data_IF_230448864187
#
_entry.id   IF_230448864187
#
_cell.length_a   1.000
_cell.length_b   1.000
_cell.length_c   1.000
_cell.angle_alpha   90.00
_cell.angle_beta   90.00
_cell.angle_gamma   90.00
#
_symmetry.space_group_name_H-M   'P 1'
#
loop_
_entity.id
_entity.type
_entity.pdbx_description
1 polymer ?
#
# COMPACT_ATOMS: atom_id res chain seq x y z
N UNK A 1 5.78 11.16 2.22
CA UNK A 1 4.79 10.43 1.54
C UNK A 1 5.36 10.30 0.38
N UNK A 2 4.88 8.84 0.17
CA UNK A 2 4.86 8.44 -1.33
C UNK A 2 3.77 8.36 -2.45
N UNK A 3 3.60 9.38 -2.63
CA UNK A 3 2.29 9.94 -3.62
C UNK A 3 2.42 8.74 -4.72
N UNK A 4 3.61 8.44 -4.97
CA UNK A 4 2.97 7.54 -6.29
C UNK A 4 2.54 5.83 -5.74
N UNK A 5 3.44 5.74 -4.74
CA UNK A 5 2.80 4.26 -4.27
C UNK A 5 1.19 4.77 -3.68
N UNK A 6 0.34 5.88 -3.44
CA UNK A 6 -0.73 5.62 -3.12
C UNK A 6 -1.69 6.35 -4.75
N UNK A 7 -1.48 6.58 -5.35
CA UNK A 7 -2.00 6.29 -7.22
C UNK A 7 -1.48 5.57 -6.95
N UNK A 8 -0.78 5.33 -7.40
CA UNK A 8 -0.63 2.92 -7.25
C UNK A 8 -1.89 1.85 -7.17
N UNK A 9 -2.17 2.56 -5.59
CA UNK A 9 -2.94 1.64 -4.95
C UNK A 9 -4.36 2.15 -4.85
N UNK A 10 -4.61 3.19 -5.72
CA UNK A 10 -5.98 3.87 -5.93
C UNK A 10 -6.26 3.30 -7.26
N UNK A 11 -5.29 3.44 -8.36
CA UNK A 11 -5.36 2.83 -9.89
C UNK A 11 -5.80 1.05 -9.54
N UNK A 12 -5.35 0.36 -8.65
CA UNK A 12 -5.44 -0.77 -9.03
C UNK A 12 -6.52 -1.13 -7.84
N UNK A 13 -7.23 -0.38 -7.07
CA UNK A 13 -8.05 -0.80 -6.49
C UNK A 13 -9.55 -0.07 -7.64
N UNK A 14 -9.20 0.62 -8.49
CA UNK A 14 -10.77 1.41 -9.45
C UNK A 14 -10.34 -0.08 -10.52
N UNK A 15 -9.45 -0.50 -10.43
CA UNK A 15 -9.30 -1.36 -11.83
C UNK A 15 -10.02 -2.60 -11.52
N UNK A 16 -9.66 -2.81 -10.39
CA UNK A 16 -10.36 -4.37 -9.94
C UNK A 16 -12.08 -4.46 -9.49
N UNK A 17 -12.51 -2.89 -9.21
CA UNK A 17 -13.89 -3.08 -9.25
C UNK A 17 -14.24 -1.96 -10.42
N UNK A 18 -13.95 -2.06 -11.38
CA UNK A 18 -14.25 -1.64 -12.82
C UNK A 18 -14.53 -0.31 -12.57
N UNK A 19 -14.08 0.67 -11.90
CA UNK A 19 -14.63 1.78 -11.73
C UNK A 19 -13.81 2.81 -12.49
N UNK A 20 -13.99 4.36 -13.22
CA UNK A 20 -13.71 5.05 -13.67
C UNK A 20 -12.83 6.17 -13.00
N UNK A 21 -11.73 6.95 -13.08
CA UNK A 21 -10.82 7.71 -12.14
C UNK A 21 -12.13 8.61 -11.60
N UNK A 22 -12.87 9.19 -12.22
CA UNK A 22 -14.21 9.84 -12.14
C UNK A 22 -14.75 9.11 -10.87
N UNK A 23 -15.50 8.10 -11.52
CA UNK A 23 -16.51 7.70 -10.55
C UNK A 23 -15.62 7.32 -9.31
N UNK A 24 -14.74 7.05 -9.26
CA UNK A 24 -13.19 6.85 -7.82
C UNK A 24 -13.60 7.95 -7.00
N UNK A 25 -13.28 9.25 -7.80
CA UNK A 25 -12.92 10.45 -7.19
C UNK A 25 -14.29 10.64 -6.31
N UNK A 26 -14.99 10.29 -7.00
CA UNK A 26 -16.83 10.29 -6.17
C UNK A 26 -16.99 9.27 -5.31
N UNK A 27 -16.50 8.36 -5.46
CA UNK A 27 -16.64 7.02 -3.86
C UNK A 27 -15.98 7.91 -2.99
N UNK A 28 -14.38 8.13 -3.40
CA UNK A 28 -13.54 8.61 -1.93
C UNK A 28 -14.20 9.97 -1.39
N UNK A 29 -14.59 10.71 -2.47
CA UNK A 29 -15.00 12.14 -1.52
C UNK A 29 -14.09 12.98 -2.04
N UNK A 30 -13.35 12.70 -3.08
CA UNK A 30 -12.19 14.19 -3.30
C UNK A 30 -12.71 14.40 -4.81
N UNK A 31 -11.48 15.33 -4.82
CA UNK A 31 -12.16 15.99 -6.63
C UNK A 31 -11.30 15.18 -7.62
N UNK A 32 -11.46 15.15 -8.92
CA UNK A 32 -10.68 14.89 -9.87
C UNK A 32 -9.53 14.98 -10.18
N UNK A 33 -9.78 16.30 -9.83
CA UNK A 33 -8.23 17.11 -9.88
C UNK A 33 -6.89 17.03 -9.09
N UNK A 34 -7.44 16.61 -7.58
CA UNK A 34 -6.79 16.17 -6.62
C UNK A 34 -6.09 14.93 -7.13
N UNK A 35 -6.68 14.02 -7.70
CA UNK A 35 -6.16 12.82 -8.43
C UNK A 35 -5.14 12.83 -9.59
N UNK A 36 -5.45 13.53 -10.05
CA UNK A 36 -4.88 13.96 -11.57
C UNK A 36 -3.22 14.85 -10.91
N UNK A 37 -3.39 15.63 -10.20
CA UNK A 37 -1.98 16.17 -9.33
C UNK A 37 -1.26 15.27 -8.95
N UNK A 38 -2.01 14.26 -8.32
CA UNK A 38 -1.41 13.50 -7.67
C UNK A 38 -0.12 12.66 -8.77
N UNK A 39 -1.15 12.20 -9.88
CA UNK A 39 -0.53 11.56 -10.64
C UNK A 39 0.68 12.01 -11.51
N UNK A 40 1.38 13.43 -11.52
CA UNK A 40 1.88 14.25 -11.46
C UNK A 40 3.08 14.57 -10.07
N UNK A 41 2.75 13.91 -9.12
CA UNK A 41 3.93 13.71 -7.79
C UNK A 41 3.25 14.84 -7.12
N UNK A 42 2.11 15.59 -6.94
CA UNK A 42 1.60 16.68 -6.25
C UNK A 42 1.04 15.50 -4.63
N UNK A 43 1.36 16.39 -3.60
CA UNK A 43 0.75 15.91 -2.54
C UNK A 43 -0.71 16.16 -2.34
N UNK A 44 -1.71 15.55 -2.12
CA UNK A 44 -3.10 15.64 -1.56
C UNK A 44 -2.88 16.59 -0.34
N UNK A 45 -4.03 16.81 0.01
CA UNK A 45 -4.29 17.63 1.39
C UNK A 45 -4.64 16.11 2.63
N UNK A 46 -4.13 16.76 3.65
CA UNK A 46 -4.87 16.10 4.71
C UNK A 46 -5.60 15.31 4.59
N UNK A 47 -7.17 16.21 4.82
CA UNK A 47 -8.33 15.48 4.15
C UNK A 47 -8.80 14.68 3.33
N UNK A 48 -8.13 15.31 2.09
CA UNK A 48 -8.25 14.04 0.94
C UNK A 48 -7.42 13.11 1.10
N UNK A 49 -6.20 12.75 1.47
CA UNK A 49 -5.45 11.44 2.23
C UNK A 49 -5.97 10.37 3.41
N UNK A 50 -6.67 11.15 4.15
CA UNK A 50 -7.42 10.32 4.78
C UNK A 50 -8.44 10.01 4.39
N UNK A 51 -9.27 10.25 3.38
CA UNK A 51 -10.64 9.93 2.22
C UNK A 51 -9.71 8.60 2.03
N UNK A 52 -9.14 9.25 1.03
CA UNK A 52 -8.41 8.09 0.29
C UNK A 52 -7.82 6.45 1.13
N UNK A 53 -7.40 6.61 2.08
CA UNK A 53 -6.97 5.56 2.81
C UNK A 53 -7.96 5.10 3.59
N UNK A 54 -8.83 5.63 3.80
CA UNK A 54 -9.95 5.00 4.27
C UNK A 54 -10.84 3.86 3.53
N UNK A 55 -11.13 4.82 2.11
CA UNK A 55 -11.55 3.96 1.23
C UNK A 55 -10.76 2.58 0.77
N UNK A 56 -9.26 2.66 0.84
CA UNK A 56 -8.20 1.85 0.10
C UNK A 56 -8.76 0.58 1.36
N UNK A 57 -8.88 0.76 2.32
CA UNK A 57 -8.65 -0.03 3.74
C UNK A 57 -7.68 0.03 4.42
N UNK A 58 -6.34 1.07 4.30
CA UNK A 58 -5.18 1.26 4.21
C UNK A 58 -3.94 2.01 5.44
N UNK A 59 -3.37 1.80 6.06
CA UNK A 59 -3.43 2.68 6.92
C UNK A 59 -2.39 3.51 6.31
N UNK A 60 -2.57 5.15 6.99
CA UNK A 60 -1.44 5.68 6.51
C UNK A 60 0.03 5.99 6.19
N UNK A 61 0.40 5.12 6.99
CA UNK A 61 1.75 4.44 7.36
C UNK A 61 2.35 4.09 6.28
N UNK A 62 1.54 3.21 5.62
CA UNK A 62 2.08 2.54 4.72
C UNK A 62 2.64 3.66 3.29
N UNK A 63 2.13 4.79 3.35
CA UNK A 63 2.58 5.45 2.52
C UNK A 63 3.67 6.60 2.64
N UNK A 64 3.73 6.79 4.14
CA UNK A 64 4.87 7.54 4.79
C UNK A 64 6.69 6.94 4.05
N UNK A 65 7.18 7.70 3.66
CA UNK A 65 8.59 7.34 3.92
C UNK A 65 9.58 7.65 4.71
N UNK A 66 9.63 7.08 5.24
CA UNK A 66 10.81 7.19 6.93
C UNK A 66 12.05 7.44 6.23
N UNK A 67 12.66 8.99 6.35
CA UNK A 67 14.08 9.40 5.96
C UNK A 67 15.19 8.56 6.89
N UNK A 68 14.65 8.44 8.17
CA UNK A 68 15.32 7.31 9.04
C UNK A 68 15.67 5.42 8.83
N UNK A 69 14.80 5.20 8.11
CA UNK A 69 14.74 3.75 7.21
C UNK A 69 15.93 4.02 5.94
N UNK A 70 16.78 2.79 6.12
CA UNK A 70 17.54 3.02 5.05
C UNK A 70 16.96 2.27 4.61
N UNK A 71 18.01 1.58 3.21
CA UNK A 71 16.98 0.98 2.82
C UNK A 71 16.84 -0.71 2.81
N UNK A 72 16.99 -1.01 4.62
CA UNK A 72 16.74 -1.82 4.58
C UNK A 72 15.19 -2.29 4.33
N UNK A 73 14.59 -2.93 3.75
CA UNK A 73 13.24 -3.16 3.65
C UNK A 73 12.84 -3.70 4.67
N UNK A 74 12.80 -3.42 5.92
CA UNK A 74 12.32 -4.12 7.05
C UNK A 74 11.20 -4.99 6.50
N UNK A 75 10.86 -5.27 5.84
CA UNK A 75 10.19 -6.24 6.11
C UNK A 75 9.08 -6.08 5.95
N UNK A 76 8.96 -6.69 4.97
CA UNK A 76 7.60 -6.64 3.98
C UNK A 76 6.83 -7.58 4.92
N UNK A 77 7.41 -8.41 5.69
CA UNK A 77 6.92 -9.40 6.53
C UNK A 77 6.57 -8.45 8.33
N UNK A 78 6.88 -7.56 8.41
CA UNK A 78 7.09 -6.63 9.72
C UNK A 78 5.79 -5.78 9.32
N UNK A 79 5.74 -5.20 8.02
CA UNK A 79 4.22 -3.98 7.38
C UNK A 79 3.19 -5.02 7.36
N UNK A 80 3.18 -6.44 6.90
CA UNK A 80 1.83 -7.17 6.76
C UNK A 80 1.40 -7.79 7.81
N UNK A 81 2.23 -7.86 8.94
CA UNK A 81 1.32 -9.22 9.67
C UNK A 81 0.54 -8.08 10.74
N UNK A 82 0.73 -7.07 11.05
CA UNK A 82 -0.28 -6.13 11.53
C UNK A 82 -1.85 -6.11 11.08
N UNK A 83 -1.58 -5.94 10.09
CA UNK A 83 -2.95 -6.14 9.25
C UNK A 83 -3.74 -7.52 8.43
N UNK A 84 -2.60 -8.45 9.42
CA UNK A 84 -3.50 -9.58 9.06
C UNK A 84 -3.88 -10.26 10.07
N UNK A 85 -3.26 -9.32 11.02
CA UNK A 85 -4.06 -9.58 12.52
C UNK A 85 -5.09 -8.62 13.04
N UNK A 86 -5.38 -7.90 11.71
CA UNK A 86 -6.33 -7.27 12.14
C UNK A 86 -7.78 -7.63 11.57
N UNK A 87 -7.70 -8.35 10.85
CA UNK A 87 -8.53 -9.49 9.79
C UNK A 87 -9.51 -10.03 10.63
N UNK A 88 -10.66 -10.33 11.01
CA UNK A 88 -11.08 -11.20 11.39
C UNK A 88 -11.28 -12.45 10.95
N UNK A 89 -11.27 -12.32 9.74
CA UNK A 89 -11.28 -13.60 9.25
C UNK A 89 -10.17 -14.55 9.13
N UNK A 90 -9.33 -14.32 9.91
CA UNK A 90 -8.11 -15.35 9.97
C UNK A 90 -8.07 -15.02 11.42
N UNK A 91 -7.44 -16.68 11.55
CA UNK A 91 -7.14 -17.38 13.09
C UNK A 91 -5.64 -16.68 13.31
N UNK A 92 -5.11 -16.89 14.63
CA UNK A 92 -4.00 -16.85 14.75
C UNK A 92 -3.09 -18.05 14.01
N UNK A 93 -3.12 -19.09 13.96
CA UNK A 93 -2.72 -20.26 13.07
C UNK A 93 -3.21 -19.79 11.68
N UNK A 94 -3.76 -19.20 11.57
CA UNK A 94 -3.60 -18.05 9.75
C UNK A 94 -2.44 -17.82 9.49
N UNK A 95 -2.59 -16.52 10.66
CA UNK A 95 -2.06 -15.45 10.54
C UNK A 95 -0.74 -16.27 10.59
N UNK A 96 0.01 -17.07 11.35
CA UNK A 96 1.45 -17.64 11.53
C UNK A 96 1.76 -18.26 10.36
N UNK A 97 0.64 -18.72 9.82
CA UNK A 97 0.90 -19.94 8.50
C UNK A 97 1.15 -18.85 7.51
N UNK A 98 0.52 -17.54 7.60
CA UNK A 98 0.45 -16.26 5.57
C UNK A 98 2.18 -16.00 6.55
N UNK A 99 2.34 -15.92 7.57
CA UNK A 99 3.44 -15.04 7.92
C UNK A 99 4.48 -15.81 7.63
N UNK A 100 4.59 -17.11 7.59
CA UNK A 100 6.13 -18.10 7.45
C UNK A 100 5.92 -17.85 5.54
N UNK A 101 5.04 -18.40 5.21
CA UNK A 101 4.35 -17.79 3.01
C UNK A 101 5.26 -16.67 2.98
N UNK A 102 4.97 -15.43 3.35
CA UNK A 102 5.34 -14.36 3.59
C UNK A 102 6.80 -13.88 3.80
N UNK A 103 7.38 -14.57 4.39
CA UNK A 103 8.93 -14.30 5.08
C UNK A 103 9.46 -15.75 3.80
N UNK A 104 9.46 -16.48 3.60
CA UNK A 104 9.51 -17.29 2.40
C UNK A 104 10.28 -16.78 1.09
N UNK A 105 8.71 -16.22 0.89
CA UNK A 105 8.65 -15.04 -0.29
C UNK A 105 9.73 -14.18 -0.46
N UNK A 106 9.91 -13.37 0.51
CA UNK A 106 10.43 -12.09 0.72
C UNK A 106 11.96 -12.83 0.55
N UNK A 107 12.17 -14.04 1.83
CA UNK A 107 13.89 -14.42 1.49
C UNK A 107 14.40 -14.92 -0.32
N UNK A 108 13.39 -14.80 -0.69
CA UNK A 108 13.38 -15.70 -2.40
C UNK A 108 13.65 -14.47 -2.99
N UNK A 109 12.88 -13.45 -2.89
CA UNK A 109 12.77 -12.40 -3.61
C UNK A 109 14.09 -11.81 -3.42
N UNK A 110 14.69 -11.52 -2.17
CA UNK A 110 16.28 -10.78 -1.86
C UNK A 110 17.05 -11.48 -2.79
N UNK A 111 17.40 -12.97 -2.53
CA UNK A 111 18.32 -13.83 -3.45
C UNK A 111 18.24 -13.63 -4.91
N UNK A 112 16.95 -13.54 -5.44
CA UNK A 112 17.02 -13.28 -6.75
C UNK A 112 17.87 -12.13 -7.23
N UNK A 113 17.67 -10.80 -6.14
CA UNK A 113 17.79 -9.38 -6.59
C UNK A 113 19.50 -9.36 -6.27
N UNK A 114 20.21 -10.34 -5.05
CA UNK A 114 21.22 -10.15 -4.91
C UNK A 114 22.15 -10.92 -6.39
N UNK A 115 22.00 -11.78 -6.76
CA UNK A 115 22.20 -12.69 -8.38
C UNK A 115 21.96 -11.72 -9.85
N UNK A 116 21.52 -10.54 -9.38
CA UNK A 116 21.52 -9.83 -10.67
C UNK A 116 22.17 -8.91 -10.79
N UNK A 117 22.50 -8.33 -9.20
CA UNK A 117 23.68 -7.42 -8.90
C UNK A 117 25.01 -8.34 -8.82
N UNK A 118 25.10 -9.05 -9.09
CA UNK A 118 26.41 -9.86 -9.09
C UNK A 118 27.09 -9.51 -10.77
#
# INVERSE_FOLDING_TARGET
MDVKALHAALDAARAKEGLSWRQLAKEVGVSASTISRMANGLKPDVTAFAAMTTWLRMPAESFYVDPMRSDEEPELVASLVPLLRARRDLTENDVAYLEEVIAAAARRFRAEREGQEG
#
